data_IF_372931597318
#
_entry.id   IF_372931597318
#
_cell.length_a   1.000
_cell.length_b   1.000
_cell.length_c   1.000
_cell.angle_alpha   90.00
_cell.angle_beta   90.00
_cell.angle_gamma   90.00
#
_symmetry.space_group_name_H-M   'P 1'
#
loop_
_entity.id
_entity.type
_entity.pdbx_description
1 polymer ?
#
# COMPACT_ATOMS: atom_id res chain seq x y z
N UNK A 1 17.68 44.89 -63.03
CA UNK A 1 17.64 44.01 -63.95
C UNK A 1 16.97 42.61 -63.57
N UNK A 2 15.68 43.20 -64.38
CA UNK A 2 14.56 42.25 -65.00
C UNK A 2 14.67 40.84 -64.95
N UNK A 3 13.91 39.68 -64.50
CA UNK A 3 12.96 39.65 -65.34
C UNK A 3 12.79 37.98 -64.58
N UNK A 4 11.88 37.64 -64.41
CA UNK A 4 10.18 36.39 -65.40
C UNK A 4 9.85 35.85 -64.45
N UNK A 5 8.74 36.27 -64.30
CA UNK A 5 7.56 35.47 -63.40
C UNK A 5 7.33 34.43 -64.79
N UNK A 6 6.41 33.20 -64.69
CA UNK A 6 6.04 32.39 -66.05
C UNK A 6 4.62 31.54 -64.59
N UNK A 7 3.63 32.42 -64.45
CA UNK A 7 2.70 31.49 -64.62
C UNK A 7 2.52 30.19 -64.94
N UNK A 8 1.51 29.31 -64.14
CA UNK A 8 1.22 28.17 -64.46
C UNK A 8 -0.21 27.90 -64.22
N UNK A 9 -1.16 27.95 -65.17
CA UNK A 9 -2.60 27.38 -64.51
C UNK A 9 -2.36 26.23 -64.15
N UNK A 10 -3.21 25.96 -63.65
CA UNK A 10 -3.93 24.58 -63.10
C UNK A 10 -5.65 24.14 -63.87
N UNK A 11 -5.06 22.99 -64.56
CA UNK A 11 -6.56 22.56 -65.21
C UNK A 11 -7.45 21.65 -64.35
N UNK A 12 -8.23 21.90 -63.73
CA UNK A 12 -9.64 21.13 -63.13
C UNK A 12 -10.22 20.03 -64.17
N UNK A 13 -10.08 19.03 -63.84
CA UNK A 13 -10.53 17.89 -64.13
C UNK A 13 -12.06 17.46 -63.16
N UNK A 14 -12.56 17.28 -63.52
CA UNK A 14 -13.90 16.85 -62.90
C UNK A 14 -13.95 15.45 -63.08
N UNK A 15 -13.97 14.67 -62.04
CA UNK A 15 -14.10 13.09 -60.96
C UNK A 15 -15.23 13.30 -60.38
N UNK A 16 -16.20 12.72 -61.18
CA UNK A 16 -17.43 12.49 -60.91
C UNK A 16 -17.30 11.12 -59.80
N UNK A 17 -17.31 11.64 -58.34
CA UNK A 17 -17.12 10.26 -57.42
C UNK A 17 -18.64 10.16 -57.05
N UNK A 18 -18.91 9.06 -57.15
CA UNK A 18 -20.06 7.99 -56.68
C UNK A 18 -20.19 7.77 -55.04
N UNK A 19 -20.75 7.90 -54.27
CA UNK A 19 -20.87 8.42 -52.67
C UNK A 19 -21.00 6.79 -52.26
N UNK A 20 -20.51 5.79 -51.96
CA UNK A 20 -21.39 4.53 -51.56
C UNK A 20 -21.14 5.02 -49.58
N UNK A 21 -22.76 5.53 -49.46
CA UNK A 21 -23.26 5.59 -48.54
C UNK A 21 -22.58 3.74 -47.35
N UNK A 22 -21.56 3.65 -46.93
CA UNK A 22 -21.02 2.57 -45.79
C UNK A 22 -22.28 3.49 -44.71
N UNK A 23 -23.41 2.66 -44.22
CA UNK A 23 -24.07 2.40 -42.48
C UNK A 23 -22.81 1.70 -41.90
N UNK A 24 -22.30 2.16 -41.22
CA UNK A 24 -21.18 2.27 -39.90
C UNK A 24 -22.58 1.89 -39.00
N UNK A 25 -22.69 0.63 -38.63
CA UNK A 25 -23.37 -0.20 -37.25
C UNK A 25 -22.44 0.06 -36.46
N UNK A 26 -23.00 1.11 -35.58
CA UNK A 26 -22.26 0.82 -34.04
C UNK A 26 -22.60 -0.56 -33.90
N UNK A 27 -21.34 -1.19 -33.59
CA UNK A 27 -21.64 -2.56 -32.69
C UNK A 27 -21.44 -2.08 -31.41
N UNK A 28 -22.34 -2.15 -30.65
CA UNK A 28 -21.89 -1.82 -28.74
C UNK A 28 -20.65 -2.35 -28.18
N UNK A 29 -20.17 -1.81 -27.77
CA UNK A 29 -18.78 -1.96 -27.07
C UNK A 29 -19.39 -3.46 -26.22
N UNK A 30 -18.58 -4.91 -26.14
CA UNK A 30 -18.91 -5.81 -25.02
C UNK A 30 -19.16 -4.41 -23.51
N UNK A 31 -19.78 -4.58 -23.03
CA UNK A 31 -19.90 -4.11 -21.83
C UNK A 31 -19.36 -5.40 -21.29
N UNK A 32 -17.97 -4.96 -20.18
CA UNK A 32 -17.11 -5.64 -19.54
C UNK A 32 -17.84 -5.87 -18.36
N UNK A 33 -18.75 -7.46 -18.54
CA UNK A 33 -19.63 -8.23 -17.47
C UNK A 33 -18.26 -8.09 -15.97
N UNK A 34 -18.68 -7.07 -14.93
CA UNK A 34 -17.66 -7.58 -14.00
C UNK A 34 -17.73 -9.09 -13.76
N UNK A 35 -17.05 -9.75 -13.90
CA UNK A 35 -16.95 -11.03 -13.43
C UNK A 35 -17.41 -10.41 -11.62
N UNK A 36 -18.35 -11.54 -11.20
CA UNK A 36 -18.70 -11.70 -9.82
C UNK A 36 -17.62 -12.23 -9.63
N UNK A 37 -16.57 -11.84 -9.08
CA UNK A 37 -15.46 -12.37 -7.95
C UNK A 37 -15.95 -12.88 -6.87
N UNK A 38 -16.11 -14.26 -7.33
CA UNK A 38 -16.66 -15.30 -6.03
C UNK A 38 -16.05 -14.54 -4.90
N UNK A 39 -16.53 -13.96 -4.07
CA UNK A 39 -16.22 -13.30 -2.59
C UNK A 39 -15.51 -14.47 -1.61
N UNK A 40 -14.35 -13.89 -1.53
CA UNK A 40 -13.49 -15.41 -0.47
C UNK A 40 -13.76 -14.89 0.63
N UNK A 41 -14.23 -16.62 0.92
CA UNK A 41 -14.83 -17.02 2.38
C UNK A 41 -13.76 -17.26 3.18
N UNK A 42 -13.86 -16.32 4.23
CA UNK A 42 -13.13 -16.66 5.58
C UNK A 42 -13.35 -17.79 5.99
N UNK A 43 -12.21 -18.14 6.87
CA UNK A 43 -12.50 -19.57 7.58
C UNK A 43 -12.20 -19.09 9.02
N UNK A 44 -11.65 -17.71 9.46
CA UNK A 44 -11.72 -17.13 10.82
C UNK A 44 -12.21 -15.68 11.16
N UNK A 45 -12.77 -14.71 11.81
CA UNK A 45 -13.02 -13.37 11.76
C UNK A 45 -12.07 -13.20 12.98
N UNK A 46 -11.84 -11.87 12.63
CA UNK A 46 -10.96 -11.30 13.83
C UNK A 46 -12.09 -9.60 13.95
N UNK A 47 -12.57 -9.52 15.02
CA UNK A 47 -13.34 -8.30 15.53
C UNK A 47 -12.50 -7.04 15.71
N UNK A 48 -13.12 -5.99 15.64
CA UNK A 48 -12.29 -4.95 16.35
C UNK A 48 -12.26 -4.51 17.45
N UNK A 49 -12.80 -5.34 18.55
CA UNK A 49 -12.77 -5.68 20.13
C UNK A 49 -11.27 -5.98 20.62
N UNK A 50 -11.00 -6.71 19.53
CA UNK A 50 -9.43 -7.96 19.59
C UNK A 50 -8.45 -6.94 19.05
N UNK A 51 -7.92 -6.09 19.96
CA UNK A 51 -7.10 -5.43 19.51
C UNK A 51 -6.05 -4.96 20.61
N UNK A 52 -5.02 -4.37 19.99
CA UNK A 52 -3.52 -3.98 20.44
C UNK A 52 -2.74 -2.65 20.27
N UNK A 53 -1.72 -1.99 20.98
CA UNK A 53 -1.22 -0.77 20.39
C UNK A 53 0.26 -0.63 20.20
N UNK A 54 0.59 -1.92 20.30
CA UNK A 54 1.97 -2.11 20.48
C UNK A 54 2.49 -3.59 19.66
N UNK A 55 3.91 -3.44 19.13
CA UNK A 55 4.53 -4.88 19.27
C UNK A 55 5.44 -5.17 20.07
N UNK A 56 5.03 -6.56 20.20
CA UNK A 56 5.91 -7.36 20.99
C UNK A 56 5.55 -8.77 20.95
N UNK A 57 6.42 -9.52 21.24
CA UNK A 57 6.77 -11.26 21.14
C UNK A 57 5.24 -11.36 23.18
N UNK A 58 5.50 -10.76 23.38
CA UNK A 58 4.52 -10.43 25.05
C UNK A 58 3.21 -11.26 25.21
N UNK A 59 2.69 -9.98 23.82
CA UNK A 59 1.43 -9.67 23.31
C UNK A 59 0.68 -11.67 23.23
N UNK A 60 -0.04 -11.55 23.70
CA UNK A 60 -0.95 -12.78 23.97
C UNK A 60 -1.92 -12.75 22.58
N UNK A 61 -1.85 -13.87 21.40
CA UNK A 61 -2.40 -13.84 20.51
C UNK A 61 -3.98 -13.83 20.30
N UNK A 62 -4.86 -13.03 19.87
CA UNK A 62 -6.25 -13.24 19.66
C UNK A 62 -6.53 -14.66 19.12
N UNK A 63 -6.04 -15.01 18.08
CA UNK A 63 -6.69 -15.50 17.10
C UNK A 63 -5.30 -16.32 16.76
N UNK A 64 -5.57 -17.98 16.87
CA UNK A 64 -4.46 -18.91 16.33
C UNK A 64 -5.50 -19.72 15.12
N UNK A 65 -4.39 -20.01 13.72
CA UNK A 65 -4.71 -20.08 12.85
C UNK A 65 -3.78 -21.46 11.58
N UNK A 66 -3.86 -22.52 11.38
CA UNK A 66 -3.55 -23.03 10.51
C UNK A 66 -2.85 -21.64 9.36
N UNK A 67 -1.72 -22.54 8.92
CA UNK A 67 -1.04 -21.61 7.81
C UNK A 67 -2.03 -22.01 6.51
N UNK A 68 -2.46 -20.90 5.35
CA UNK A 68 -2.80 -21.11 4.38
C UNK A 68 -4.47 -20.37 4.73
N UNK A 69 -4.90 -19.99 5.87
CA UNK A 69 -5.74 -19.53 6.59
C UNK A 69 -6.27 -18.25 5.63
N UNK A 70 -7.94 -18.46 5.80
CA UNK A 70 -8.43 -16.98 5.16
C UNK A 70 -9.21 -16.06 6.30
N UNK A 71 -8.85 -14.83 6.58
CA UNK A 71 -9.11 -14.32 7.64
C UNK A 71 -10.02 -12.84 7.52
N UNK A 72 -10.93 -12.41 7.94
CA UNK A 72 -11.82 -11.43 8.21
C UNK A 72 -11.47 -10.74 8.74
N UNK A 73 -10.92 -9.50 8.96
CA UNK A 73 -10.53 -8.76 10.17
C UNK A 73 -11.59 -7.27 10.06
N UNK A 74 -11.76 -6.95 11.70
CA UNK A 74 -12.09 -5.65 11.21
C UNK A 74 -11.14 -4.70 12.35
N UNK A 75 -11.00 -3.71 11.58
CA UNK A 75 -9.83 -2.50 11.93
C UNK A 75 -10.71 -1.19 12.56
N UNK A 76 -10.35 -0.85 13.84
CA UNK A 76 -10.66 0.96 13.87
C UNK A 76 -9.74 1.72 12.42
N UNK A 77 -10.41 2.74 12.72
CA UNK A 77 -9.08 3.95 12.41
C UNK A 77 -7.91 4.00 12.78
N UNK A 78 -7.12 4.96 12.76
CA UNK A 78 -5.70 4.73 13.40
C UNK A 78 -6.07 5.15 14.76
N UNK A 79 -6.44 6.32 15.27
CA UNK A 79 -7.20 6.51 16.67
C UNK A 79 -7.64 5.09 17.52
N UNK A 80 -8.35 4.35 17.21
CA UNK A 80 -9.72 3.52 17.42
C UNK A 80 -10.57 4.35 18.34
N UNK A 81 -11.26 4.87 17.49
CA UNK A 81 -12.55 5.68 17.74
C UNK A 81 -12.46 6.91 18.93
N UNK A 82 -11.20 7.62 19.18
CA UNK A 82 -11.20 8.24 19.85
C UNK A 82 -11.67 9.65 19.08
N UNK A 83 -11.42 9.65 17.82
CA UNK A 83 -12.52 10.77 16.85
C UNK A 83 -13.70 9.72 16.55
N UNK A 84 -14.71 10.82 15.97
CA UNK A 84 -16.11 10.27 14.91
C UNK A 84 -16.66 11.49 14.29
N UNK A 85 -17.26 11.03 13.48
CA UNK A 85 -17.28 11.91 12.68
C UNK A 85 -18.25 13.14 13.43
N UNK A 86 -18.05 13.99 13.08
CA UNK A 86 -17.71 15.71 13.23
C UNK A 86 -17.26 15.86 14.63
N UNK A 87 -15.93 15.45 14.18
CA UNK A 87 -14.93 15.86 15.49
C UNK A 87 -14.45 16.59 14.69
N UNK A 88 -13.71 18.09 15.34
CA UNK A 88 -13.41 18.87 15.13
C UNK A 88 -11.88 19.42 15.54
N UNK A 89 -11.59 19.06 16.31
CA UNK A 89 -10.39 19.80 16.96
C UNK A 89 -9.15 18.29 17.50
N UNK A 90 -8.06 18.02 17.36
CA UNK A 90 -6.98 16.76 17.41
C UNK A 90 -6.53 17.14 18.56
N UNK A 91 -6.62 17.85 19.25
CA UNK A 91 -5.73 18.71 20.72
C UNK A 91 -6.16 17.37 21.89
N UNK A 92 -7.46 16.72 21.68
CA UNK A 92 -7.68 15.44 22.74
C UNK A 92 -7.25 14.45 22.65
N UNK A 93 -6.11 14.18 21.39
CA UNK A 93 -5.82 12.96 21.02
C UNK A 93 -4.65 12.48 21.78
N UNK A 94 -4.76 11.29 22.23
CA UNK A 94 -4.14 10.15 23.37
C UNK A 94 -3.14 9.41 22.49
N UNK A 95 -1.83 10.15 21.74
CA UNK A 95 -0.86 9.75 21.24
C UNK A 95 -0.62 8.19 21.70
N UNK A 96 -0.77 7.72 22.71
CA UNK A 96 -0.24 6.26 23.65
C UNK A 96 -0.96 5.39 22.83
N UNK A 97 -2.22 5.78 22.58
CA UNK A 97 -3.20 4.56 21.88
C UNK A 97 -3.26 4.67 21.06
N UNK A 98 -2.60 5.10 19.76
CA UNK A 98 -2.43 5.09 18.29
C UNK A 98 -0.95 4.53 17.78
N UNK A 99 -0.86 3.60 16.96
CA UNK A 99 -2.14 3.00 16.03
C UNK A 99 -2.67 1.84 17.13
N UNK A 100 -4.12 1.95 17.04
CA UNK A 100 -5.13 0.41 17.41
C UNK A 100 -4.92 -0.61 15.73
N UNK A 101 -4.26 -1.63 16.08
CA UNK A 101 -3.84 -2.60 15.44
C UNK A 101 -4.90 -4.05 15.74
N UNK A 102 -5.78 -4.46 14.83
CA UNK A 102 -6.38 -5.35 15.16
C UNK A 102 -5.34 -6.87 15.31
N UNK A 103 -5.72 -8.13 16.40
CA UNK A 103 -4.78 -9.08 16.46
C UNK A 103 -4.21 -9.26 17.91
N UNK A 104 -2.80 -9.87 17.99
CA UNK A 104 -2.09 -10.62 16.92
C UNK A 104 -2.60 -11.72 16.81
N UNK A 105 -2.18 -12.18 15.46
CA UNK A 105 -2.99 -13.87 14.68
C UNK A 105 -1.86 -14.71 14.81
N UNK A 106 -1.60 -15.38 15.73
CA UNK A 106 -0.68 -16.76 15.76
C UNK A 106 -0.68 -17.89 14.43
N UNK A 107 -0.10 -17.52 13.83
CA UNK A 107 0.29 -18.85 12.86
C UNK A 107 0.45 -20.09 12.89
N UNK A 108 -0.05 -21.24 13.19
CA UNK A 108 0.49 -22.48 13.38
C UNK A 108 1.71 -22.96 12.35
N UNK A 109 3.03 -23.31 13.11
CA UNK A 109 4.20 -23.90 12.27
C UNK A 109 5.12 -22.52 11.73
N UNK A 110 4.97 -21.54 12.24
CA UNK A 110 5.62 -20.63 11.66
C UNK A 110 6.91 -20.23 13.15
N UNK A 111 8.24 -20.46 12.17
CA UNK A 111 9.71 -20.05 13.33
C UNK A 111 10.24 -19.00 13.03
N UNK A 112 10.97 -18.89 13.59
CA UNK A 112 12.23 -17.39 13.24
C UNK A 112 12.84 -18.15 12.00
N UNK A 113 12.91 -17.21 10.82
CA UNK A 113 13.69 -17.41 10.03
C UNK A 113 12.68 -17.42 8.86
N UNK A 114 11.72 -18.01 9.07
CA UNK A 114 10.50 -18.86 8.05
C UNK A 114 10.26 -17.04 7.58
N UNK A 115 9.55 -16.93 6.30
CA UNK A 115 8.90 -15.59 5.74
C UNK A 115 6.89 -16.36 6.31
N UNK A 116 6.73 -14.99 6.33
CA UNK A 116 5.31 -14.92 6.46
C UNK A 116 4.49 -14.07 5.50
N UNK A 117 3.77 -15.12 4.64
CA UNK A 117 2.72 -14.04 3.38
C UNK A 117 1.54 -13.85 3.78
N UNK A 118 1.85 -12.77 3.07
CA UNK A 118 -0.24 -12.20 3.50
C UNK A 118 -0.53 -11.80 2.24
N UNK A 119 -1.56 -12.71 1.78
CA UNK A 119 -2.25 -11.99 0.35
C UNK A 119 -3.53 -11.19 0.85
N UNK A 120 -3.72 -9.93 0.16
CA UNK A 120 -4.92 -9.15 0.60
C UNK A 120 -5.56 -9.30 -0.27
N UNK A 121 -6.80 -9.86 -0.19
CA UNK A 121 -7.87 -10.75 -0.76
C UNK A 121 -9.05 -8.86 -1.15
N UNK A 122 -9.49 -8.46 -0.39
CA UNK A 122 -10.46 -7.82 0.12
C UNK A 122 -10.26 -6.39 1.19
N UNK A 123 -10.59 -5.72 0.54
CA UNK A 123 -10.83 -4.12 1.45
C UNK A 123 -11.48 -3.87 1.50
N UNK A 124 -12.12 -2.86 2.33
CA UNK A 124 -13.59 -2.55 2.58
C UNK A 124 -13.71 -1.11 2.92
N UNK A 125 -13.69 -0.17 2.50
CA UNK A 125 -13.68 1.63 3.35
C UNK A 125 -15.07 1.53 4.26
N UNK A 126 -14.76 2.06 5.70
CA UNK A 126 -15.88 2.31 6.04
C UNK A 126 -16.60 3.57 5.75
N UNK A 127 -18.01 4.11 6.56
CA UNK A 127 -18.62 4.95 6.07
C UNK A 127 -18.30 6.59 6.53
N UNK A 128 -17.17 6.76 6.80
CA UNK A 128 -16.28 7.91 7.25
C UNK A 128 -14.82 7.89 7.22
N UNK A 129 -14.32 8.41 7.40
CA UNK A 129 -13.17 9.22 7.47
C UNK A 129 -12.23 10.18 7.91
N UNK A 130 -11.26 10.80 8.36
CA UNK A 130 -10.76 11.66 8.45
C UNK A 130 -9.08 12.02 7.79
N UNK A 131 -9.05 13.44 8.32
CA UNK A 131 -7.95 13.78 7.87
C UNK A 131 -7.56 14.92 8.99
N UNK A 132 -6.09 15.05 9.32
CA UNK A 132 -5.72 16.09 10.54
C UNK A 132 -4.18 16.84 9.91
N UNK A 133 -4.03 18.07 10.53
CA UNK A 133 -2.93 18.47 10.89
C UNK A 133 -2.49 18.60 12.04
N UNK A 134 -1.43 17.83 12.67
CA UNK A 134 -0.99 17.57 13.92
C UNK A 134 0.09 18.58 14.49
N UNK A 135 0.09 19.74 15.28
CA UNK A 135 0.97 20.06 15.65
C UNK A 135 2.66 19.07 16.17
N UNK A 136 3.57 19.87 15.24
CA UNK A 136 5.01 18.89 15.29
C UNK A 136 4.99 17.54 14.46
N UNK A 137 3.75 17.15 14.13
CA UNK A 137 3.57 16.35 12.53
C UNK A 137 3.57 16.33 11.36
N UNK A 138 4.33 16.03 10.48
CA UNK A 138 3.97 16.05 9.03
C UNK A 138 5.31 16.28 8.33
N UNK A 139 5.52 16.48 7.54
CA UNK A 139 6.85 16.65 6.31
C UNK A 139 7.05 18.09 6.88
N UNK A 140 6.23 18.74 6.93
CA UNK A 140 6.25 20.14 6.66
C UNK A 140 6.03 21.12 8.09
N UNK A 141 5.94 20.20 9.04
CA UNK A 141 5.63 20.69 11.01
C UNK A 141 6.12 22.02 11.48
N UNK A 142 7.23 22.60 10.47
CA UNK A 142 7.88 23.49 10.69
C UNK A 142 7.19 24.46 10.21
N UNK A 143 6.58 24.60 9.45
CA UNK A 143 5.80 25.13 8.51
C UNK A 143 4.38 25.80 8.81
N UNK A 144 3.65 24.84 9.20
CA UNK A 144 2.12 24.87 10.10
C UNK A 144 2.63 25.04 11.07
N UNK A 145 3.68 25.18 12.20
CA UNK A 145 3.85 25.71 13.72
C UNK A 145 2.88 24.76 14.44
N UNK A 146 1.99 26.13 14.98
CA UNK A 146 0.47 25.62 16.12
C UNK A 146 -0.71 25.17 15.43
N UNK A 147 -0.66 24.92 13.85
CA UNK A 147 -1.74 25.09 13.76
C UNK A 147 -2.71 23.46 13.74
N UNK A 148 -3.68 23.57 14.12
CA UNK A 148 -4.42 22.26 14.11
C UNK A 148 -5.93 22.32 13.27
N UNK A 149 -6.00 21.02 12.76
CA UNK A 149 -7.10 21.21 11.83
C UNK A 149 -7.03 19.73 12.08
N UNK A 150 -8.40 19.33 11.94
CA UNK A 150 -9.78 17.61 11.86
C UNK A 150 -10.31 18.11 10.76
N UNK A 151 -10.51 17.48 9.78
CA UNK A 151 -11.66 17.36 8.96
C UNK A 151 -12.22 15.75 9.21
N UNK A 152 -13.17 15.84 9.21
CA UNK A 152 -14.01 14.48 8.73
C UNK A 152 -14.99 14.52 8.27
N UNK A 153 -15.31 13.53 7.11
CA UNK A 153 -15.61 13.10 5.87
C UNK A 153 -16.87 11.82 5.74
N UNK A 154 -17.84 11.87 5.56
CA UNK A 154 -18.95 10.78 4.80
C UNK A 154 -18.33 10.02 3.70
N UNK A 155 -17.86 8.86 3.83
CA UNK A 155 -17.32 8.31 2.97
C UNK A 155 -18.63 7.89 1.71
N UNK A 156 -19.03 7.70 0.81
CA UNK A 156 -19.95 6.98 -0.10
C UNK A 156 -19.09 6.08 -0.83
N UNK A 157 -19.68 4.89 -0.53
CA UNK A 157 -19.63 3.69 -0.60
C UNK A 157 -20.03 3.36 -2.09
N UNK A 158 -20.51 4.01 -2.66
CA UNK A 158 -21.55 3.68 -4.33
C UNK A 158 -20.73 4.93 -5.10
N UNK A 159 -19.76 5.91 -4.27
CA UNK A 159 -18.66 6.49 -5.59
C UNK A 159 -17.38 5.66 -5.49
N UNK A 160 -16.38 5.95 -6.73
CA UNK A 160 -15.37 5.62 -6.83
C UNK A 160 -14.11 6.58 -6.06
N UNK A 161 -14.70 8.15 -5.53
CA UNK A 161 -13.64 9.12 -4.86
C UNK A 161 -14.75 9.58 -3.88
N UNK A 162 -13.24 9.89 -3.07
CA UNK A 162 -13.79 11.23 -1.55
C UNK A 162 -14.24 12.39 -2.48
N UNK A 163 -14.93 13.12 -1.99
CA UNK A 163 -15.09 14.34 -2.22
C UNK A 163 -14.57 14.97 -1.37
N UNK A 164 -12.92 15.62 -1.87
CA UNK A 164 -12.75 16.05 -0.39
C UNK A 164 -12.90 17.98 -0.63
N UNK A 165 -13.45 18.52 -1.26
CA UNK A 165 -13.71 19.22 -1.36
C UNK A 165 -14.71 19.94 -2.85
N UNK A 166 -15.74 21.18 -3.15
CA UNK A 166 -16.21 21.53 -4.12
C UNK A 166 -15.18 21.46 -5.35
N UNK A 167 -15.45 20.11 -6.07
CA UNK A 167 -14.88 20.32 -7.19
C UNK A 167 -13.47 19.15 -7.31
N UNK A 168 -13.14 18.81 -6.21
CA UNK A 168 -11.86 18.31 -6.25
C UNK A 168 -11.86 16.75 -5.17
N UNK A 169 -12.07 16.00 -6.16
CA UNK A 169 -12.41 14.52 -5.80
C UNK A 169 -11.24 13.24 -6.05
N UNK A 170 -10.63 12.42 -4.93
CA UNK A 170 -9.63 11.75 -4.60
C UNK A 170 -10.07 10.50 -4.79
N UNK A 171 -9.42 9.99 -6.00
CA UNK A 171 -9.85 8.43 -5.91
C UNK A 171 -9.76 7.39 -4.53
N UNK A 172 -10.67 6.85 -4.41
CA UNK A 172 -10.40 5.54 -3.31
C UNK A 172 -9.04 4.64 -4.02
N UNK A 173 -8.15 4.57 -2.73
CA UNK A 173 -7.00 3.38 -2.87
C UNK A 173 -6.73 3.21 -1.80
N UNK A 174 -7.61 2.10 -1.20
CA UNK A 174 -7.70 1.52 0.34
C UNK A 174 -6.63 0.76 0.47
N UNK A 175 -6.05 0.78 1.66
CA UNK A 175 -5.17 0.09 2.21
C UNK A 175 -4.75 -0.05 3.41
N UNK A 176 -3.90 -1.06 4.48
CA UNK A 176 -3.75 -0.44 5.78
C UNK A 176 -2.59 -0.06 5.59
N UNK A 177 -2.56 0.62 6.52
CA UNK A 177 -0.86 1.16 6.56
C UNK A 177 -0.40 0.82 7.63
N UNK A 178 -1.03 0.36 9.08
CA UNK A 178 0.15 -0.58 9.72
C UNK A 178 0.03 -1.93 8.98
N UNK A 179 0.64 -2.65 9.10
CA UNK A 179 0.84 -4.32 9.24
C UNK A 179 2.31 -5.04 9.47
N UNK A 180 2.19 -5.72 10.43
CA UNK A 180 3.47 -6.60 10.73
C UNK A 180 3.65 -7.82 12.06
N UNK A 181 4.42 -7.84 11.75
CA UNK A 181 4.50 -9.34 13.23
C UNK A 181 4.98 -8.83 14.27
N UNK A 182 5.81 -9.66 15.07
CA UNK A 182 6.04 -9.21 16.57
C UNK A 182 7.36 -9.72 16.51
N UNK A 183 8.05 -8.20 17.13
CA UNK A 183 9.60 -8.72 16.64
C UNK A 183 10.48 -9.17 18.10
N UNK A 184 11.46 -10.00 17.95
CA UNK A 184 12.32 -10.81 19.39
C UNK A 184 12.44 -10.32 20.20
N UNK A 185 11.99 -9.28 20.54
CA UNK A 185 11.54 -8.54 21.93
C UNK A 185 10.62 -8.23 22.92
N UNK A 186 10.55 -8.32 24.51
CA UNK A 186 9.82 -8.33 25.27
C UNK A 186 9.16 -6.52 25.20
N UNK A 187 9.85 -6.05 25.05
CA UNK A 187 9.59 -4.33 25.01
C UNK A 187 8.49 -4.36 23.94
N UNK A 188 7.70 -3.16 24.77
CA UNK A 188 6.43 -2.99 24.31
C UNK A 188 6.17 -1.84 23.69
N UNK A 189 6.46 -2.03 21.73
CA UNK A 189 7.41 -1.10 20.78
C UNK A 189 6.17 -0.24 20.46
N UNK A 190 5.94 0.99 20.39
CA UNK A 190 4.86 1.88 19.90
C UNK A 190 4.85 1.56 18.13
N UNK A 191 3.88 2.09 17.98
CA UNK A 191 3.25 1.57 15.97
C UNK A 191 3.86 2.81 15.35
N UNK A 192 3.90 3.59 15.52
CA UNK A 192 4.25 4.95 14.49
C UNK A 192 5.60 4.68 13.67
N UNK A 193 7.09 3.76 14.21
CA UNK A 193 7.95 4.14 13.14
C UNK A 193 7.80 2.54 12.48
N UNK A 194 8.10 2.52 11.29
CA UNK A 194 8.60 1.06 10.51
C UNK A 194 9.53 0.65 11.04
N UNK A 195 9.64 -0.92 10.73
CA UNK A 195 11.08 -1.42 11.45
C UNK A 195 11.19 -3.02 10.64
N UNK A 196 12.24 -3.74 10.95
CA UNK A 196 12.42 -5.01 10.27
C UNK A 196 11.14 -6.20 10.23
N UNK A 197 9.94 -5.73 11.51
CA UNK A 197 9.12 -6.75 11.50
C UNK A 197 7.77 -5.93 10.83
N UNK A 198 7.82 -4.73 9.90
CA UNK A 198 6.57 -4.28 9.51
C UNK A 198 6.64 -2.99 10.02
N UNK A 199 5.33 -2.92 10.82
CA UNK A 199 4.37 -2.01 11.22
C UNK A 199 3.94 -0.67 10.80
N UNK A 200 4.40 0.47 10.94
CA UNK A 200 3.90 1.57 10.04
C UNK A 200 4.39 1.95 8.80
N UNK A 201 4.01 1.06 7.82
CA UNK A 201 4.40 1.31 6.68
C UNK A 201 3.93 2.25 5.22
N UNK A 202 2.87 2.65 5.78
CA UNK A 202 2.29 3.57 4.91
C UNK A 202 2.74 3.72 3.37
N UNK A 203 2.01 2.73 3.03
CA UNK A 203 2.44 2.20 1.52
C UNK A 203 1.35 2.00 0.57
N UNK A 204 1.13 3.35 -0.08
CA UNK A 204 0.16 3.04 -0.98
C UNK A 204 -0.59 2.29 -1.90
N UNK A 205 0.94 0.99 -2.02
CA UNK A 205 0.83 0.14 -3.22
C UNK A 205 0.38 -1.07 -2.60
N UNK A 206 0.13 -1.33 -1.14
CA UNK A 206 -0.34 -2.57 -0.39
C UNK A 206 -1.64 -2.66 -0.59
N UNK A 207 -2.32 -2.70 -1.60
CA UNK A 207 -4.12 -2.83 -2.36
C UNK A 207 -4.15 -4.05 -2.18
N UNK A 208 -5.48 -4.59 -2.84
CA UNK A 208 -6.28 -5.83 -3.13
C UNK A 208 -5.23 -6.34 -4.35
N UNK A 209 -4.93 -7.43 -4.05
CA UNK A 209 -3.91 -8.22 -5.38
C UNK A 209 -2.35 -7.77 -4.76
N UNK A 210 -2.18 -7.51 -3.98
CA UNK A 210 -0.72 -7.43 -3.14
C UNK A 210 -0.35 -8.63 -2.06
N UNK A 211 0.35 -9.59 -2.09
CA UNK A 211 1.48 -10.27 -1.48
C UNK A 211 2.05 -9.87 -0.54
N UNK A 212 2.40 -9.44 0.50
CA UNK A 212 3.68 -8.83 1.93
C UNK A 212 4.26 -9.75 2.43
N UNK A 213 5.00 -9.87 2.20
CA UNK A 213 6.11 -10.99 2.97
C UNK A 213 7.06 -10.27 3.92
N UNK A 214 6.87 -11.20 5.61
CA UNK A 214 7.39 -10.65 6.56
C UNK A 214 8.30 -11.57 6.77
N UNK A 215 9.57 -11.32 7.53
CA UNK A 215 10.48 -11.90 8.12
C UNK A 215 9.43 -12.46 9.45
N UNK A 216 9.56 -13.29 9.68
CA UNK A 216 9.27 -13.78 11.08
C UNK A 216 10.30 -14.20 12.06
N UNK A 217 10.70 -13.38 12.96
CA UNK A 217 11.36 -13.18 14.53
C UNK A 217 10.83 -14.03 15.68
N UNK A 218 9.67 -14.65 16.07
CA UNK A 218 9.11 -15.24 16.73
C UNK A 218 8.08 -16.35 16.09
N UNK A 219 7.63 -17.65 17.26
CA UNK A 219 7.37 -18.44 16.77
C UNK A 219 5.58 -18.07 16.78
N UNK A 220 4.92 -18.52 15.47
CA UNK A 220 3.34 -18.18 15.30
C UNK A 220 3.37 -16.96 14.40
N UNK A 221 4.59 -15.85 14.48
CA UNK A 221 4.66 -15.12 14.10
C UNK A 221 3.84 -13.67 14.41
N UNK A 222 3.11 -13.77 14.96
CA UNK A 222 2.09 -12.98 15.85
C UNK A 222 1.61 -11.92 14.66
N UNK A 223 0.83 -11.85 13.72
CA UNK A 223 0.95 -10.84 12.63
C UNK A 223 -0.33 -9.63 13.72
N UNK A 224 -0.64 -8.47 12.78
CA UNK A 224 -1.27 -7.70 13.04
C UNK A 224 -1.72 -6.70 11.76
N UNK A 225 -2.74 -5.87 11.91
CA UNK A 225 -3.01 -5.37 11.31
C UNK A 225 -3.76 -4.08 11.66
N UNK A 226 -3.80 -2.89 11.27
CA UNK A 226 -4.46 -1.27 11.25
C UNK A 226 -4.39 -0.50 10.53
N UNK A 227 -4.50 0.54 11.38
CA UNK A 227 -4.52 1.69 10.76
C UNK A 227 -4.85 2.15 9.13
N UNK A 228 -6.02 1.72 8.54
CA UNK A 228 -6.64 1.94 7.45
C UNK A 228 -7.02 2.98 6.89
N UNK A 229 -6.43 3.27 5.94
CA UNK A 229 -6.59 4.49 4.89
C UNK A 229 -7.40 4.50 3.67
N UNK A 230 -8.57 4.95 3.60
CA UNK A 230 -9.37 5.12 2.41
C UNK A 230 -8.79 5.70 0.80
N UNK A 231 -7.59 6.18 1.11
CA UNK A 231 -6.61 6.78 0.21
C UNK A 231 -5.33 7.62 1.23
N UNK A 232 -4.28 8.01 0.35
CA UNK A 232 -3.17 8.81 0.36
C UNK A 232 -2.12 8.65 -0.32
N UNK A 233 -1.31 9.90 -0.75
CA UNK A 233 -0.32 10.11 -1.62
C UNK A 233 0.65 9.12 -1.08
N UNK A 234 1.58 9.22 -2.01
CA UNK A 234 3.66 8.60 -1.31
C UNK A 234 4.39 9.95 -0.74
N UNK A 235 4.21 9.38 0.46
CA UNK A 235 5.23 10.07 1.25
C UNK A 235 4.05 10.44 2.69
N UNK A 236 2.89 10.38 2.71
CA UNK A 236 2.54 11.11 3.54
C UNK A 236 2.23 12.03 4.05
N UNK A 237 2.72 13.16 3.45
CA UNK A 237 3.43 14.73 3.79
C UNK A 237 2.90 15.26 4.49
N UNK A 238 1.46 14.93 5.13
CA UNK A 238 0.52 15.85 6.31
C UNK A 238 0.63 14.75 7.62
N UNK A 239 1.28 13.74 7.64
CA UNK A 239 1.30 12.83 8.54
C UNK A 239 0.23 12.20 8.56
N UNK A 240 -1.00 12.08 7.99
CA UNK A 240 -2.55 11.16 7.83
C UNK A 240 -2.95 10.99 6.63
N UNK A 241 -3.00 9.96 6.10
CA UNK A 241 -3.98 9.65 5.25
C UNK A 241 -5.50 10.14 5.54
N UNK A 242 -5.91 9.45 4.33
CA UNK A 242 -7.37 9.33 5.00
C UNK A 242 -7.87 8.53 5.84
N UNK A 243 -8.06 8.32 7.04
CA UNK A 243 -7.92 7.92 7.82
C UNK A 243 -9.34 7.05 8.20
N UNK A 244 -10.16 5.71 7.93
CA UNK A 244 -11.37 5.26 7.65
C UNK A 244 -11.31 3.80 8.52
N UNK A 245 -12.29 3.10 9.30
CA UNK A 245 -12.39 2.20 9.70
C UNK A 245 -12.41 0.74 8.52
N UNK A 246 -11.85 0.22 8.53
CA UNK A 246 -12.25 -0.87 7.03
C UNK A 246 -12.20 -2.36 7.57
N UNK A 247 -12.44 -3.37 6.72
CA UNK A 247 -12.92 -4.76 6.68
C UNK A 247 -12.03 -5.12 5.54
N UNK A 248 -11.26 -5.47 6.54
CA UNK A 248 -10.13 -7.06 5.18
C UNK A 248 -10.39 -8.37 5.15
N UNK A 249 -10.29 -8.63 4.12
CA UNK A 249 -10.13 -10.16 3.59
C UNK A 249 -8.34 -10.39 3.37
N UNK A 250 -7.88 -10.71 4.02
CA UNK A 250 -6.58 -11.94 3.69
C UNK A 250 -6.58 -13.28 4.00
N UNK A 251 -5.14 -13.64 3.21
CA UNK A 251 -4.64 -15.30 3.23
C UNK A 251 -3.45 -15.29 4.17
N UNK A 252 -3.47 -15.49 4.52
CA UNK A 252 -2.08 -15.63 5.54
C UNK A 252 -1.32 -17.17 5.77
N UNK A 253 0.05 -17.14 5.19
CA UNK A 253 0.88 -18.50 4.88
C UNK A 253 2.26 -18.52 5.10
N UNK A 254 2.62 -19.32 6.20
CA UNK A 254 4.35 -19.27 6.35
C UNK A 254 4.85 -19.84 4.90
N UNK A 255 6.18 -19.68 4.56
CA UNK A 255 7.01 -20.51 3.71
C UNK A 255 8.29 -20.59 4.49
N UNK A 256 8.83 -22.05 4.45
CA UNK A 256 9.21 -22.76 4.66
C UNK A 256 10.90 -22.73 3.63
N UNK A 257 11.71 -22.49 4.48
CA UNK A 257 12.60 -22.61 3.44
C UNK A 257 12.97 -22.04 2.57
N UNK A 258 12.58 -20.62 2.66
CA UNK A 258 12.71 -19.83 1.07
C UNK A 258 13.85 -18.81 1.89
N UNK A 259 14.28 -17.81 0.89
CA UNK A 259 14.98 -16.71 0.83
C UNK A 259 14.72 -16.49 1.92
N UNK A 260 16.34 -15.97 2.77
CA UNK A 260 16.20 -14.69 3.80
C UNK A 260 16.11 -13.68 3.36
N UNK A 261 14.48 -12.63 3.97
CA UNK A 261 14.42 -11.35 4.00
C UNK A 261 14.89 -10.68 5.39
N UNK A 262 15.43 -9.50 5.04
CA UNK A 262 15.59 -8.79 6.43
C UNK A 262 14.53 -7.89 7.10
N UNK A 263 13.66 -7.33 6.15
CA UNK A 263 12.61 -5.99 6.22
C UNK A 263 11.47 -6.69 4.97
N UNK A 264 10.33 -6.29 5.42
CA UNK A 264 9.06 -6.49 4.32
C UNK A 264 9.25 -6.19 3.20
N UNK A 265 9.00 -7.36 2.31
CA UNK A 265 9.45 -7.61 0.59
C UNK A 265 7.16 -6.98 0.11
N UNK A 266 7.11 -7.19 -0.99
CA UNK A 266 5.35 -7.28 -1.46
C UNK A 266 6.01 -7.63 -3.01
N UNK A 267 5.34 -8.24 -3.75
CA UNK A 267 4.82 -8.39 -4.87
C UNK A 267 3.30 -8.09 -5.19
N UNK A 268 3.10 -7.71 -6.43
CA UNK A 268 1.57 -7.97 -7.44
C UNK A 268 1.64 -9.06 -8.62
N UNK A 269 1.16 -8.36 -9.60
CA UNK A 269 1.28 -9.34 -10.48
C UNK A 269 2.19 -8.69 -11.65
N UNK A 270 2.12 -7.31 -11.34
CA UNK A 270 2.94 -6.24 -12.14
C UNK A 270 4.46 -6.47 -11.95
N UNK A 271 4.52 -6.15 -10.34
CA UNK A 271 6.28 -5.91 -10.11
C UNK A 271 6.54 -6.61 -9.15
N UNK A 272 7.48 -6.92 -8.25
CA UNK A 272 8.64 -7.02 -7.23
C UNK A 272 8.60 -6.26 -6.40
N UNK A 273 8.83 -5.61 -4.86
CA UNK A 273 9.38 -4.29 -4.71
C UNK A 273 9.91 -5.29 -3.15
N UNK A 274 10.98 -4.39 -2.89
CA UNK A 274 11.57 -4.10 -1.57
C UNK A 274 11.35 -2.96 -1.14
N UNK A 275 11.44 -3.19 0.54
CA UNK A 275 11.26 -2.08 1.34
C UNK A 275 12.82 -1.80 2.09
N UNK A 276 12.91 -0.54 2.34
CA UNK A 276 14.21 0.02 3.11
C UNK A 276 13.96 1.09 3.90
N UNK A 277 13.96 1.28 5.22
CA UNK A 277 13.46 1.99 6.27
C UNK A 277 15.07 2.10 6.83
N UNK A 278 14.86 3.74 7.45
CA UNK A 278 16.55 4.14 7.99
C UNK A 278 15.80 5.39 8.56
N UNK A 279 16.56 5.85 9.45
CA UNK A 279 16.08 7.40 9.47
C UNK A 279 16.94 8.64 8.62
N UNK A 280 17.79 7.97 7.60
CA UNK A 280 17.24 9.19 6.65
C UNK A 280 16.85 8.40 5.05
N UNK A 281 16.41 9.18 4.45
CA UNK A 281 15.51 8.52 2.87
C UNK A 281 16.93 7.76 2.02
N UNK A 282 18.02 8.32 2.19
CA UNK A 282 19.54 8.07 1.34
C UNK A 282 19.71 6.50 1.98
N UNK A 283 19.47 6.49 3.54
CA UNK A 283 20.34 5.29 3.89
C UNK A 283 18.70 4.59 3.38
N UNK A 284 17.98 4.73 3.57
CA UNK A 284 16.49 3.79 3.49
C UNK A 284 16.27 3.19 1.98
N UNK A 285 16.67 4.29 0.88
CA UNK A 285 17.09 3.78 -0.76
C UNK A 285 18.33 3.02 -0.70
N UNK A 286 19.36 3.38 0.07
CA UNK A 286 20.61 2.50 -0.31
C UNK A 286 19.53 1.03 0.69
N UNK A 287 19.14 0.98 1.24
CA UNK A 287 18.39 -0.57 1.83
C UNK A 287 17.59 -0.84 0.60
N UNK A 288 16.31 -0.49 0.45
CA UNK A 288 15.57 -1.17 -0.88
C UNK A 288 16.49 -1.76 -1.90
N UNK A 289 17.17 -0.63 -2.41
CA UNK A 289 18.30 -1.16 -3.56
C UNK A 289 19.01 -2.18 -3.07
N UNK A 290 19.50 -2.52 -2.14
CA UNK A 290 20.73 -3.47 -1.70
C UNK A 290 19.87 -5.07 -1.77
N UNK A 291 18.33 -4.73 -1.18
CA UNK A 291 17.44 -6.34 -1.16
C UNK A 291 17.18 -6.42 -2.65
N UNK A 292 16.96 -5.48 -3.45
CA UNK A 292 16.14 -5.59 -4.98
C UNK A 292 17.50 -6.23 -5.93
N UNK A 293 18.74 -5.93 -5.50
CA UNK A 293 20.25 -6.51 -5.74
C UNK A 293 19.87 -7.82 -5.26
N UNK A 294 19.70 -9.04 -3.98
CA UNK A 294 19.78 -9.93 -3.54
C UNK A 294 18.44 -10.57 -3.92
N UNK A 295 17.28 -10.13 -3.96
CA UNK A 295 16.68 -10.55 -4.87
C UNK A 295 16.55 -11.18 -6.14
N UNK A 296 17.27 -10.15 -6.95
CA UNK A 296 18.04 -10.42 -8.04
C UNK A 296 19.01 -11.57 -8.26
N UNK A 297 19.96 -11.65 -7.21
CA UNK A 297 21.20 -12.45 -7.24
C UNK A 297 20.55 -13.34 -7.29
N UNK A 298 19.29 -14.19 -5.77
CA UNK A 298 19.08 -15.30 -5.57
C UNK A 298 18.05 -16.08 -6.36
N UNK A 299 17.27 -14.88 -7.12
CA UNK A 299 15.80 -15.27 -7.50
C UNK A 299 16.07 -15.48 -9.16
N UNK A 300 17.03 -14.38 -9.57
CA UNK A 300 17.20 -14.33 -11.45
C UNK A 300 18.76 -14.85 -11.41
N UNK A 301 19.23 -15.46 -10.70
CA UNK A 301 20.61 -15.70 -11.29
C UNK A 301 21.31 -14.83 -11.35
N UNK A 302 21.33 -13.52 -11.50
CA UNK A 302 22.58 -12.57 -11.85
C UNK A 302 23.61 -12.56 -10.95
N UNK A 303 25.04 -12.12 -11.83
CA UNK A 303 25.58 -11.38 -10.84
C UNK A 303 25.22 -9.93 -10.28
N UNK A 304 25.88 -9.80 -8.86
CA UNK A 304 25.31 -8.50 -8.00
C UNK A 304 25.88 -7.36 -8.91
N UNK A 305 26.49 -7.11 -9.52
CA UNK A 305 27.00 -6.06 -10.92
C UNK A 305 25.86 -5.73 -11.89
N UNK A 306 25.31 -7.05 -12.48
CA UNK A 306 24.11 -7.23 -13.54
C UNK A 306 22.30 -6.56 -13.00
N UNK A 307 22.73 -7.21 -11.59
CA UNK A 307 21.73 -6.83 -10.81
C UNK A 307 21.31 -5.69 -10.79
N UNK A 308 22.41 -4.81 -9.61
CA UNK A 308 22.53 -3.30 -9.68
C UNK A 308 22.52 -2.48 -10.77
N UNK A 309 22.90 -2.92 -11.91
CA UNK A 309 22.76 -2.60 -13.24
C UNK A 309 21.48 -2.41 -13.69
N UNK A 310 21.12 -3.52 -13.65
CA UNK A 310 19.36 -3.83 -14.28
C UNK A 310 18.33 -3.06 -13.32
N UNK A 311 18.75 -2.65 -11.78
CA UNK A 311 17.97 -2.67 -10.88
C UNK A 311 17.56 -0.75 -11.20
N UNK A 312 18.80 -0.04 -11.72
CA UNK A 312 18.87 1.34 -12.17
C UNK A 312 18.30 1.63 -13.58
N UNK A 313 18.25 0.66 -14.71
CA UNK A 313 17.75 0.02 -15.54
C UNK A 313 16.05 0.58 -15.56
N UNK A 314 15.69 -0.42 -14.70
CA UNK A 314 14.40 -0.72 -14.81
C UNK A 314 13.30 -0.73 -13.58
N UNK A 315 13.91 -0.61 -12.66
CA UNK A 315 13.81 0.02 -11.10
C UNK A 315 12.74 0.90 -10.76
N UNK A 316 11.76 1.48 -9.84
CA UNK A 316 11.39 2.61 -9.66
C UNK A 316 11.82 2.97 -8.47
N UNK A 317 12.53 3.95 -7.65
CA UNK A 317 13.21 3.95 -6.40
C UNK A 317 11.49 5.61 -5.87
N UNK A 318 11.00 5.06 -4.82
CA UNK A 318 9.62 5.67 -4.49
C UNK A 318 9.94 6.01 -3.12
N UNK A 319 9.45 7.75 -2.61
CA UNK A 319 9.12 7.57 -0.90
C UNK A 319 8.19 7.22 -0.67
N UNK A 320 7.76 6.32 0.00
CA UNK A 320 6.64 5.11 0.92
C UNK A 320 5.85 6.07 1.78
N UNK A 321 6.47 6.18 2.62
CA UNK A 321 5.95 7.90 3.82
C UNK A 321 7.55 8.63 3.98
N UNK A 322 7.24 9.27 4.50
CA UNK A 322 8.49 10.46 5.36
C UNK A 322 8.58 11.11 6.28
N UNK A 323 7.22 10.71 7.18
CA UNK A 323 7.04 11.44 8.72
C UNK A 323 7.02 10.65 9.93
N UNK A 324 6.92 9.09 9.50
CA UNK A 324 7.04 8.52 10.66
C UNK A 324 8.15 7.81 11.56
N UNK A 325 8.76 9.36 12.20
CA UNK A 325 10.65 9.66 12.65
C UNK A 325 10.34 8.41 13.68
N UNK A 326 11.71 8.14 14.09
CA UNK A 326 12.98 8.45 13.69
C UNK A 326 13.13 7.83 12.35
N UNK A 327 12.35 6.90 11.51
CA UNK A 327 12.48 5.82 10.47
C UNK A 327 11.32 6.49 8.68
N UNK A 328 12.25 6.23 7.98
CA UNK A 328 11.30 6.83 6.65
C UNK A 328 11.06 5.76 6.11
N UNK A 329 10.52 5.45 4.88
CA UNK A 329 10.42 4.15 4.55
C UNK A 329 10.75 4.53 2.83
N UNK A 330 11.71 3.78 2.18
CA UNK A 330 11.50 4.14 0.45
C UNK A 330 11.51 2.80 -0.17
N UNK A 331 10.60 2.46 -1.00
CA UNK A 331 10.62 1.16 -1.98
C UNK A 331 11.08 1.07 -3.11
N UNK A 332 11.38 0.23 -3.98
CA UNK A 332 11.88 -0.03 -4.83
C UNK A 332 11.65 -1.20 -5.57
N UNK A 333 10.47 -0.66 -6.61
CA UNK A 333 9.95 -1.49 -7.88
C UNK A 333 10.83 -2.11 -8.83
N UNK A 334 10.22 -3.42 -9.50
CA UNK A 334 11.04 -3.76 -10.62
C UNK A 334 10.07 -4.68 -11.12
N UNK A 335 9.60 -4.39 -12.30
CA UNK A 335 8.38 -4.70 -12.83
C UNK A 335 9.23 -6.14 -13.69
N UNK A 336 7.67 -7.21 -13.57
CA UNK A 336 8.10 -8.24 -13.37
C UNK A 336 7.88 -8.95 -15.21
N UNK A 337 7.08 -7.19 -15.98
CA UNK A 337 7.16 -7.79 -17.83
C UNK A 337 8.69 -7.55 -18.18
N UNK A 338 9.82 -7.36 -17.37
CA UNK A 338 10.85 -7.11 -18.14
C UNK A 338 11.63 -8.92 -18.33
N UNK A 339 10.85 -9.71 -17.44
CA UNK A 339 11.64 -10.98 -17.62
C UNK A 339 10.69 -11.99 -18.85
N UNK A 340 11.25 -12.34 -19.38
CA UNK A 340 10.80 -12.81 -20.97
C UNK A 340 10.07 -14.54 -20.15
N UNK A 341 8.81 -15.05 -20.00
CA UNK A 341 8.91 -15.97 -19.39
C UNK A 341 8.78 -16.26 -18.18
N UNK A 342 8.09 -14.57 -17.35
CA UNK A 342 7.26 -14.94 -16.06
C UNK A 342 5.72 -14.88 -16.23
N UNK A 343 5.46 -16.30 -16.65
CA UNK A 343 4.00 -16.73 -16.46
C UNK A 343 3.89 -17.83 -14.94
#
# INVERSE_FOLDING_TARGET
MKTLLRRIRPAVRLVAGVTLLATVGCRPSPETTRSEQRRAKPDFVLRDNQTHNKFSRRIAPALRVPSGSIIEAFAHEATGGQFTIGSSDPTDLNMDLVHTLTGPVYVEGAEPGDILAVELLEIEVGDWGWMAIIPGFGLLADDFGPTKVLRTFALDKSSDAIEYAKGIRVPFRPFAGVMGVAPATDEMLGTGPPRANGGNLDNPHLIVGTTVYFPVFVPGALFSIGDPHAAQGLGEVAGTGMESPMRFVYKIRVIKNGRSIEEVQYETDAYYATTGFATTLEEAAKKATRYMIDYLAEVKGLSREDAYMLSSLAGDLEIAEAVDKPNMLVVMHLPKSIFANAR
#
